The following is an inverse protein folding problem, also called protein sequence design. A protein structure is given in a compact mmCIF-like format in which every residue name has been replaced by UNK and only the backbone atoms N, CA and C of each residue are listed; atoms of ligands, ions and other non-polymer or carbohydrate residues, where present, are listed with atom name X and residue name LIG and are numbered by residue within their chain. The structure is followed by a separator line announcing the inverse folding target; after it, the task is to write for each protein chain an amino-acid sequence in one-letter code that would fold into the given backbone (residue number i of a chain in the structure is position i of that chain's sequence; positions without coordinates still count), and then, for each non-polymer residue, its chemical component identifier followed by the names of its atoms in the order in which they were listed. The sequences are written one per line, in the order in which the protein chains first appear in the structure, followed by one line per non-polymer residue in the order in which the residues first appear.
data_IF_835977440327
#
_entry.id   IF_835977440327
#
_cell.length_a   1.000
_cell.length_b   1.000
_cell.length_c   1.000
_cell.angle_alpha   90.00
_cell.angle_beta   90.00
_cell.angle_gamma   90.00
#
_symmetry.space_group_name_H-M   'P 1'
#
loop_
_entity.id
_entity.type
_entity.pdbx_description
1 polymer ?
#
# COMPACT_ATOMS: atom_id res chain seq x y z
N UNK A 1 23.96 15.62 -8.94
CA UNK A 1 23.16 16.53 -9.56
C UNK A 1 23.02 17.03 -11.04
N UNK A 2 23.57 17.22 -11.45
CA UNK A 2 23.65 17.55 -13.35
C UNK A 2 23.32 16.80 -13.69
N UNK A 3 23.64 15.14 -13.77
CA UNK A 3 23.18 14.04 -14.75
C UNK A 3 21.38 13.33 -14.67
N UNK A 4 20.99 14.35 -13.73
CA UNK A 4 19.08 13.92 -13.37
C UNK A 4 18.81 15.18 -14.24
N UNK A 5 19.23 16.48 -13.71
CA UNK A 5 18.30 17.65 -14.79
C UNK A 5 18.93 17.83 -15.97
N UNK A 6 19.72 17.69 -16.89
CA UNK A 6 19.89 16.96 -17.89
C UNK A 6 19.02 15.83 -18.61
N UNK A 7 18.79 14.60 -18.13
CA UNK A 7 17.99 13.53 -18.37
C UNK A 7 16.71 14.20 -18.60
N UNK A 8 16.21 14.81 -17.54
CA UNK A 8 14.73 15.58 -17.03
C UNK A 8 14.53 16.86 -18.62
N UNK A 9 15.43 17.57 -18.45
CA UNK A 9 15.46 18.47 -19.79
C UNK A 9 15.25 17.74 -20.64
N UNK A 10 16.02 16.59 -21.16
CA UNK A 10 15.83 16.07 -22.67
C UNK A 10 14.58 15.18 -22.35
N UNK A 11 14.26 14.95 -21.60
CA UNK A 11 13.19 14.10 -21.18
C UNK A 11 11.77 15.23 -21.83
N UNK A 12 11.20 16.86 -21.04
CA UNK A 12 10.96 17.30 -21.62
C UNK A 12 10.83 18.02 -22.77
N UNK A 13 12.20 18.28 -23.41
CA UNK A 13 12.10 18.85 -24.59
C UNK A 13 11.61 17.23 -25.78
N UNK A 14 11.92 16.69 -25.71
CA UNK A 14 11.25 15.33 -26.34
C UNK A 14 9.82 14.92 -26.66
N UNK A 15 9.49 15.52 -25.44
CA UNK A 15 7.80 15.61 -24.99
C UNK A 15 7.57 16.51 -25.45
N UNK A 16 7.73 18.03 -25.64
CA UNK A 16 7.20 18.89 -26.20
C UNK A 16 8.02 19.06 -27.63
N UNK A 17 8.72 18.20 -28.76
CA UNK A 17 8.72 18.12 -29.59
C UNK A 17 7.56 16.84 -30.35
N UNK A 18 7.50 16.14 -29.21
CA UNK A 18 5.85 14.68 -29.80
C UNK A 18 4.93 15.50 -29.66
N UNK A 19 4.59 16.39 -28.99
CA UNK A 19 3.29 16.79 -28.59
C UNK A 19 2.83 18.27 -29.83
N UNK A 20 3.75 18.92 -29.80
CA UNK A 20 3.40 20.07 -30.53
C UNK A 20 3.69 19.63 -32.43
N UNK A 21 4.57 18.56 -33.03
CA UNK A 21 4.68 17.81 -34.19
C UNK A 21 3.90 17.28 -34.62
N UNK A 22 2.43 16.47 -33.45
CA UNK A 22 1.51 15.77 -33.91
C UNK A 22 1.95 13.77 -33.61
N UNK A 23 3.41 13.76 -33.91
CA UNK A 23 3.68 12.56 -33.65
C UNK A 23 3.32 12.09 -32.31
N UNK A 24 2.96 12.24 -31.16
CA UNK A 24 2.34 12.05 -29.89
C UNK A 24 0.98 11.59 -30.80
N UNK A 25 0.01 11.48 -31.32
CA UNK A 25 -1.40 11.71 -31.69
C UNK A 25 -0.78 10.27 -32.42
N UNK A 26 -0.44 9.91 -33.88
CA UNK A 26 0.12 9.35 -34.20
C UNK A 26 0.45 7.77 -32.86
N UNK A 27 1.73 8.28 -32.50
CA UNK A 27 1.96 7.31 -31.27
C UNK A 27 0.69 6.54 -30.59
N UNK A 28 -0.19 7.55 -30.28
CA UNK A 28 -1.70 6.75 -29.56
C UNK A 28 -2.01 6.32 -30.59
N UNK A 29 -2.47 6.86 -31.89
CA UNK A 29 -3.22 5.55 -32.96
C UNK A 29 -2.44 4.35 -32.96
N UNK A 30 -1.16 4.32 -32.75
CA UNK A 30 -0.61 2.71 -33.24
C UNK A 30 -0.95 1.97 -31.36
N UNK A 31 -0.82 2.73 -30.67
CA UNK A 31 -0.32 2.22 -29.69
C UNK A 31 -2.31 1.24 -28.85
N UNK A 32 -3.30 2.25 -29.92
CA UNK A 32 -4.81 1.83 -29.76
C UNK A 32 -4.73 0.59 -30.98
N UNK A 33 -4.28 0.82 -31.97
CA UNK A 33 -4.21 -0.51 -32.80
C UNK A 33 -3.50 -1.56 -32.13
N UNK A 34 -2.26 -1.79 -31.07
CA UNK A 34 -1.70 -2.71 -30.38
C UNK A 34 -2.36 -3.21 -29.51
N UNK A 35 -3.39 -2.69 -28.95
CA UNK A 35 -4.18 -2.61 -27.83
C UNK A 35 -5.90 -3.06 -28.05
N UNK A 36 -5.93 -3.54 -29.11
CA UNK A 36 -7.32 -4.45 -29.90
C UNK A 36 -8.27 -2.92 -29.87
N UNK A 37 -7.67 -1.77 -30.45
CA UNK A 37 -8.66 -0.44 -30.95
C UNK A 37 -9.17 0.54 -29.84
N UNK A 38 -8.66 0.08 -28.59
CA UNK A 38 -8.89 0.90 -27.67
C UNK A 38 -7.73 1.10 -26.32
N UNK A 39 -6.87 2.17 -25.80
CA UNK A 39 -6.22 2.41 -25.27
C UNK A 39 -6.99 2.05 -23.56
N UNK A 40 -6.43 1.99 -22.86
CA UNK A 40 -6.89 1.56 -21.08
C UNK A 40 -5.53 1.74 -20.19
N UNK A 41 -5.74 2.87 -19.76
CA UNK A 41 -4.88 3.90 -19.08
C UNK A 41 -5.35 3.35 -17.71
N UNK A 42 -4.76 3.17 -16.83
CA UNK A 42 -5.06 2.77 -15.71
C UNK A 42 -3.71 3.52 -15.01
N UNK A 43 -4.11 4.80 -13.95
CA UNK A 43 -3.01 5.69 -13.62
C UNK A 43 -3.06 5.32 -11.89
N UNK A 44 -2.17 4.98 -11.21
CA UNK A 44 -1.98 4.77 -10.09
C UNK A 44 -1.11 5.88 -8.78
N UNK A 45 -1.70 6.70 -8.10
CA UNK A 45 -1.24 7.25 -7.09
C UNK A 45 -1.85 6.71 -5.14
N UNK A 46 -0.23 7.56 -4.24
CA UNK A 46 -0.45 6.24 -3.18
C UNK A 46 -0.77 8.23 -2.14
N UNK A 47 -0.26 9.35 -2.29
CA UNK A 47 -0.24 10.33 -1.67
C UNK A 47 -0.44 11.45 -2.73
N UNK A 48 -1.83 11.82 -2.27
CA UNK A 48 -2.00 13.48 -2.98
C UNK A 48 -2.15 14.48 -1.58
N UNK A 49 -1.08 15.27 -1.87
CA UNK A 49 -0.43 16.24 -0.95
C UNK A 49 -0.69 17.93 -1.04
N UNK A 50 -1.45 18.52 -0.07
CA UNK A 50 -1.28 20.16 -0.21
C UNK A 50 -0.35 21.12 -0.20
N UNK A 51 0.34 20.22 0.73
CA UNK A 51 2.24 21.19 1.35
C UNK A 51 3.03 20.13 0.84
N UNK A 52 3.15 20.00 -0.75
CA UNK A 52 4.44 19.42 -1.22
C UNK A 52 5.66 19.08 -0.53
N UNK A 53 5.87 20.52 -0.56
CA UNK A 53 7.87 20.88 -0.51
C UNK A 53 7.62 20.30 1.17
N UNK A 54 6.84 21.06 1.93
CA UNK A 54 6.23 20.21 3.36
C UNK A 54 7.04 18.91 3.48
N UNK A 55 6.19 17.71 2.69
CA UNK A 55 5.86 16.42 2.68
C UNK A 55 7.10 16.15 2.46
N UNK A 56 8.00 16.60 1.07
CA UNK A 56 9.05 16.41 0.72
C UNK A 56 10.45 15.74 1.75
N UNK A 57 10.60 16.67 2.98
CA UNK A 57 11.16 16.40 3.70
C UNK A 57 11.10 14.85 5.06
N UNK A 58 9.72 14.76 4.94
CA UNK A 58 9.33 13.97 5.78
C UNK A 58 8.45 12.53 5.07
N UNK A 59 8.33 12.41 3.81
CA UNK A 59 8.67 11.16 2.99
C UNK A 59 8.62 10.48 1.73
N UNK A 60 9.18 9.65 1.57
CA UNK A 60 8.63 9.44 0.80
C UNK A 60 8.05 10.14 -1.11
N UNK A 61 9.50 10.48 -1.73
CA UNK A 61 9.21 11.18 -2.49
C UNK A 61 8.58 11.19 -3.83
N UNK A 62 8.54 9.39 -4.11
CA UNK A 62 7.88 8.74 -5.33
C UNK A 62 6.66 8.60 -5.19
N UNK A 63 6.00 9.04 -3.75
CA UNK A 63 4.42 8.52 -3.44
C UNK A 63 3.85 9.84 -3.66
N UNK A 64 4.64 10.97 -3.64
CA UNK A 64 4.01 11.75 -3.64
C UNK A 64 3.42 12.92 -5.09
N UNK A 65 2.35 13.31 -4.68
CA UNK A 65 2.02 14.23 -5.74
C UNK A 65 0.71 15.73 -5.22
N UNK A 66 1.46 16.92 -5.72
CA UNK A 66 0.40 17.99 -4.83
C UNK A 66 -0.73 17.85 -5.68
N UNK A 67 -1.76 18.48 -4.92
CA UNK A 67 -3.29 18.47 -5.30
C UNK A 67 -3.39 19.51 -6.18
N UNK A 68 -2.65 20.17 -6.60
CA UNK A 68 -2.89 20.59 -7.85
C UNK A 68 -2.27 20.15 -8.87
N UNK A 69 -1.27 19.59 -9.05
CA UNK A 69 -0.69 18.39 -10.05
C UNK A 69 -1.88 17.60 -10.63
N UNK A 70 -2.17 16.53 -9.62
CA UNK A 70 -3.14 15.85 -9.26
C UNK A 70 -4.45 16.19 -10.14
N UNK A 71 -5.06 17.15 -9.72
CA UNK A 71 -6.03 18.10 -10.54
C UNK A 71 -5.55 18.02 -11.92
N UNK A 72 -4.41 18.72 -12.37
CA UNK A 72 -4.14 18.41 -13.62
C UNK A 72 -3.92 17.48 -14.55
N UNK A 73 -3.91 16.40 -13.95
CA UNK A 73 -3.46 15.03 -14.65
C UNK A 73 -4.96 14.70 -15.33
N UNK A 74 -6.02 14.77 -14.67
CA UNK A 74 -6.97 14.09 -14.62
C UNK A 74 -7.87 15.47 -15.83
N UNK A 75 -7.65 16.93 -15.68
CA UNK A 75 -8.22 17.50 -16.88
C UNK A 75 -7.12 17.48 -18.44
N UNK A 76 -5.80 17.22 -18.15
CA UNK A 76 -5.00 16.56 -19.25
C UNK A 76 -5.27 15.52 -19.71
N UNK A 77 -5.95 14.79 -19.03
CA UNK A 77 -6.43 13.14 -19.49
C UNK A 77 -7.77 13.67 -20.21
N UNK A 78 -8.51 14.24 -19.46
CA UNK A 78 -9.92 14.32 -20.68
C UNK A 78 -9.74 15.43 -21.76
N UNK A 79 -8.71 16.25 -21.38
CA UNK A 79 -8.25 16.97 -22.54
C UNK A 79 -7.61 16.07 -23.66
N UNK A 80 -6.92 15.03 -23.52
CA UNK A 80 -6.43 14.09 -24.54
C UNK A 80 -7.35 13.53 -25.29
N UNK A 81 -8.58 13.33 -24.79
CA UNK A 81 -9.97 12.68 -25.07
C UNK A 81 -9.89 11.35 -24.09
N UNK A 82 -9.56 11.35 -23.12
CA UNK A 82 -9.97 10.30 -22.38
C UNK A 82 -11.09 10.53 -21.98
N UNK A 83 -11.88 8.87 -21.90
CA UNK A 83 -12.90 9.36 -20.68
C UNK A 83 -12.84 8.16 -19.33
N UNK A 84 -12.79 9.23 -18.55
CA UNK A 84 -12.52 8.85 -17.13
C UNK A 84 -13.57 7.80 -16.57
N UNK A 85 -12.71 6.71 -16.35
CA UNK A 85 -13.99 5.47 -16.13
C UNK A 85 -13.55 4.70 -14.65
N UNK A 86 -14.52 3.91 -14.65
CA UNK A 86 -14.58 3.07 -13.21
C UNK A 86 -13.11 1.59 -14.02
N UNK A 87 -13.18 1.24 -12.69
CA UNK A 87 -11.97 -0.14 -13.04
C UNK A 87 -13.32 -1.14 -13.87
N UNK A 88 -14.26 -1.40 -13.34
CA UNK A 88 -15.17 -2.14 -13.71
C UNK A 88 -15.52 -1.58 -14.94
N UNK A 89 -15.12 -0.56 -15.76
CA UNK A 89 -15.83 -0.41 -17.21
C UNK A 89 -14.43 -0.93 -18.00
N UNK A 90 -13.14 -0.59 -17.27
CA UNK A 90 -12.07 -1.16 -18.03
C UNK A 90 -11.91 -2.30 -18.44
N UNK A 91 -12.52 -3.20 -16.78
CA UNK A 91 -12.35 -4.95 -17.18
C UNK A 91 -13.39 -5.06 -18.06
N UNK A 92 -14.33 -4.56 -18.39
CA UNK A 92 -15.95 -4.98 -19.10
C UNK A 92 -15.03 -4.74 -20.42
N UNK A 93 -14.54 -3.44 -20.92
CA UNK A 93 -13.95 -2.88 -22.22
C UNK A 93 -12.88 -4.55 -22.28
N UNK A 94 -12.03 -4.66 -21.72
CA UNK A 94 -11.09 -5.29 -21.67
C UNK A 94 -11.24 -6.98 -22.15
N UNK A 95 -12.76 -7.23 -21.49
CA UNK A 95 -13.21 -8.68 -21.62
C UNK A 95 -13.93 -8.70 -22.65
N UNK A 96 -14.32 -7.23 -23.47
CA UNK A 96 -15.06 -7.31 -25.02
C UNK A 96 -16.73 -7.79 -24.42
N UNK A 97 -16.77 -7.50 -23.17
CA UNK A 97 -18.07 -7.35 -22.67
C UNK A 97 -19.04 -5.92 -22.84
N UNK A 98 -18.27 -4.85 -22.77
CA UNK A 98 -18.36 -3.07 -23.27
C UNK A 98 -17.48 -2.58 -24.37
N UNK A 99 -18.46 -2.03 -25.31
CA UNK A 99 -17.77 -1.00 -26.71
C UNK A 99 -17.33 0.11 -25.58
N UNK A 100 -15.89 0.44 -25.66
CA UNK A 100 -15.82 2.05 -25.85
C UNK A 100 -15.63 2.76 -26.68
N UNK A 101 -16.30 4.30 -26.85
CA UNK A 101 -16.46 5.16 -27.92
C UNK A 101 -15.19 5.87 -27.78
N UNK A 102 -14.29 6.14 -26.71
CA UNK A 102 -13.24 6.35 -25.88
C UNK A 102 -12.01 5.88 -25.99
N UNK A 103 -10.70 5.89 -25.86
CA UNK A 103 -9.78 5.62 -24.51
C UNK A 103 -9.91 5.80 -23.24
N UNK A 104 -10.07 4.90 -22.33
CA UNK A 104 -10.31 5.07 -20.89
C UNK A 104 -8.97 5.48 -20.21
N UNK A 105 -8.90 6.23 -19.01
CA UNK A 105 -8.43 6.14 -18.20
C UNK A 105 -9.33 6.20 -16.78
N UNK A 106 -8.59 5.22 -15.71
CA UNK A 106 -9.03 4.67 -14.76
C UNK A 106 -8.06 5.15 -13.81
N UNK A 107 -8.72 6.21 -12.63
CA UNK A 107 -7.75 6.43 -11.42
C UNK A 107 -7.76 5.36 -10.41
N UNK A 108 -6.67 5.01 -9.90
CA UNK A 108 -6.29 4.24 -8.47
C UNK A 108 -5.81 4.96 -7.61
N UNK A 109 -5.58 4.48 -6.23
CA UNK A 109 -5.24 5.03 -5.34
C UNK A 109 -4.90 3.68 -4.55
N UNK A 110 -3.88 3.70 -4.08
CA UNK A 110 -3.18 2.44 -3.08
C UNK A 110 -2.93 2.81 -1.31
N UNK A 111 -2.93 1.38 -0.87
CA UNK A 111 -2.15 2.37 0.61
C UNK A 111 -3.26 2.90 1.68
N UNK A 112 -4.65 3.58 0.94
CA UNK A 112 -5.43 4.20 2.00
C UNK A 112 -5.24 5.29 2.23
N UNK A 113 -3.83 6.23 2.30
CA UNK A 113 -3.62 7.13 3.08
C UNK A 113 -4.40 8.00 3.39
N UNK A 114 -4.67 9.13 4.37
CA UNK A 114 -5.68 10.09 4.55
C UNK A 114 -5.96 11.07 4.11
N UNK A 115 -4.32 11.46 3.27
CA UNK A 115 -4.09 12.69 2.03
C UNK A 115 -5.29 12.60 1.05
N UNK A 116 -5.75 11.09 0.56
CA UNK A 116 -6.28 10.32 -0.21
C UNK A 116 -7.97 11.08 -0.04
N UNK A 117 -8.08 10.65 1.05
CA UNK A 117 -9.50 11.71 1.42
C UNK A 117 -9.48 13.31 1.83
N UNK A 118 -8.32 13.82 2.25
CA UNK A 118 -8.17 14.82 2.61
C UNK A 118 -8.83 15.73 1.00
N UNK A 119 -7.32 15.31 0.13
CA UNK A 119 -6.95 16.29 -0.74
C UNK A 119 -7.81 15.67 -1.98
N UNK A 120 -7.68 14.58 -2.80
CA UNK A 120 -7.63 13.80 -3.88
C UNK A 120 -9.37 13.90 -4.11
N UNK A 121 -10.11 13.02 -2.79
CA UNK A 121 -11.62 13.38 -3.10
C UNK A 121 -12.62 14.06 -2.98
N UNK A 122 -12.16 15.41 -2.43
CA UNK A 122 -12.96 16.71 -3.13
C UNK A 122 -12.79 16.87 -4.51
N UNK A 123 -11.75 16.59 -5.21
CA UNK A 123 -11.24 16.81 -6.64
C UNK A 123 -11.81 15.91 -7.17
N UNK A 124 -11.85 14.62 -6.86
CA UNK A 124 -12.53 13.90 -7.79
C UNK A 124 -13.95 13.95 -7.58
N UNK A 125 -14.36 14.22 -6.56
CA UNK A 125 -15.97 14.30 -6.43
C UNK A 125 -16.67 15.75 -7.06
N UNK A 126 -15.97 16.87 -7.17
CA UNK A 126 -15.97 17.74 -7.80
C UNK A 126 -15.90 18.20 -9.12
N UNK A 127 -15.08 16.81 -9.79
CA UNK A 127 -15.07 16.68 -11.29
C UNK A 127 -15.89 15.64 -11.91
N UNK A 128 -16.57 15.29 -11.27
CA UNK A 128 -17.44 13.76 -11.56
C UNK A 128 -16.52 11.96 -11.94
N UNK A 129 -15.37 12.61 -11.19
CA UNK A 129 -14.19 11.18 -11.19
C UNK A 129 -14.40 10.17 -10.73
N UNK A 130 -14.57 8.86 -11.30
CA UNK A 130 -14.68 7.54 -10.41
C UNK A 130 -13.37 6.89 -10.25
N UNK A 131 -13.57 7.02 -8.80
CA UNK A 131 -11.90 6.35 -8.63
C UNK A 131 -11.88 5.24 -7.73
N UNK A 132 -11.07 4.15 -7.33
CA UNK A 132 -10.95 3.32 -6.53
C UNK A 132 -9.65 3.03 -5.40
N UNK A 133 -10.12 3.21 -4.33
CA UNK A 133 -8.76 3.50 -3.46
C UNK A 133 -8.73 1.44 -2.64
N UNK A 134 -7.31 0.91 -2.82
CA UNK A 134 -6.88 0.01 -2.36
C UNK A 134 -6.75 -0.43 -1.05
N UNK A 135 -7.36 -0.79 0.00
CA UNK A 135 -7.16 -0.43 1.34
C UNK A 135 -6.17 -1.88 2.04
N UNK A 136 -5.21 -1.82 3.03
CA UNK A 136 -4.59 -2.45 3.82
C UNK A 136 -5.13 -2.49 4.65
N UNK A 137 -6.24 -3.19 5.30
CA UNK A 137 -7.34 -3.56 6.43
C UNK A 137 -6.99 -3.17 7.53
N UNK A 138 -5.41 -3.76 7.75
CA UNK A 138 -5.17 -3.42 9.36
C UNK A 138 -4.36 -2.41 10.11
N UNK A 139 -4.37 -1.43 8.90
CA UNK A 139 -3.67 -0.06 9.27
C UNK A 139 -5.33 0.90 9.55
N UNK A 140 -6.35 1.06 8.65
CA UNK A 140 -7.38 1.74 8.23
C UNK A 140 -7.78 1.83 9.87
N UNK A 141 -7.95 2.86 10.37
CA UNK A 141 -8.67 3.51 11.65
C UNK A 141 -7.89 3.03 12.79
N UNK A 142 -6.52 3.05 12.39
CA UNK A 142 -5.39 2.95 13.69
C UNK A 142 -3.97 3.80 13.23
N UNK A 143 -3.38 3.69 14.23
CA UNK A 143 -2.40 4.87 14.82
C UNK A 143 -0.81 3.87 13.73
N UNK A 144 -1.23 2.96 13.20
CA UNK A 144 0.22 2.05 12.61
C UNK A 144 0.34 2.85 11.46
N UNK A 145 2.10 2.70 10.88
CA UNK A 145 2.51 2.98 9.97
C UNK A 145 3.43 2.20 9.47
N UNK A 146 3.28 2.22 7.99
CA UNK A 146 3.97 0.88 7.07
C UNK A 146 5.31 1.31 6.86
N UNK A 147 5.66 -0.02 6.75
CA UNK A 147 7.28 -0.44 7.11
C UNK A 147 8.01 0.93 6.41
N UNK A 148 8.13 1.07 5.09
CA UNK A 148 8.44 2.00 4.01
C UNK A 148 8.38 3.62 4.70
N UNK A 149 7.32 3.98 5.30
CA UNK A 149 7.50 4.87 6.16
C UNK A 149 8.23 5.30 7.18
N UNK A 150 7.97 4.24 7.85
CA UNK A 150 9.00 3.85 9.29
C UNK A 150 10.26 3.41 8.90
N UNK A 151 10.58 3.01 8.02
CA UNK A 151 12.29 2.89 7.38
C UNK A 151 12.71 4.35 7.14
N UNK A 152 12.32 5.36 6.01
CA UNK A 152 12.32 6.56 5.46
C UNK A 152 12.66 7.54 6.19
N UNK A 153 11.60 7.27 7.53
CA UNK A 153 11.88 7.77 8.26
C UNK A 153 13.37 7.49 9.27
N UNK A 154 13.00 6.65 9.65
CA UNK A 154 14.64 6.24 10.85
C UNK A 154 15.96 6.40 9.58
N UNK A 155 15.80 6.20 8.63
CA UNK A 155 17.45 6.35 8.13
C UNK A 155 17.58 7.93 7.81
N UNK A 156 16.23 8.70 7.49
CA UNK A 156 16.47 10.21 7.52
C UNK A 156 17.18 11.01 9.50
N UNK A 157 16.85 9.99 10.35
CA UNK A 157 17.34 10.30 11.36
C UNK A 157 18.40 9.98 11.59
N UNK A 158 18.98 8.65 10.97
CA UNK A 158 19.97 8.26 11.18
C UNK A 158 21.31 9.36 10.64
N UNK A 159 20.54 9.61 9.36
CA UNK A 159 21.79 11.29 8.55
C UNK A 159 21.31 12.04 8.91
N UNK A 160 20.44 12.45 9.66
CA UNK A 160 20.31 13.92 10.57
C UNK A 160 21.52 13.79 11.89
N UNK A 161 21.32 12.92 12.79
CA UNK A 161 21.73 12.70 14.03
C UNK A 161 23.26 12.29 13.60
N UNK A 162 23.78 11.98 12.39
CA UNK A 162 24.84 11.25 12.21
C UNK A 162 25.24 9.96 12.55
N UNK A 163 24.42 9.24 13.28
CA UNK A 163 24.21 8.07 13.82
C UNK A 163 25.24 6.80 12.98
N UNK A 164 25.80 6.60 13.86
CA UNK A 164 26.61 4.98 13.47
C UNK A 164 25.85 4.01 13.82
N UNK A 165 24.92 3.44 13.14
CA UNK A 165 24.33 1.95 13.92
C UNK A 165 25.09 1.07 14.05
N UNK A 166 25.46 0.00 15.07
CA UNK A 166 26.02 -1.08 14.68
C UNK A 166 25.38 -2.23 14.34
N UNK A 167 25.76 -2.70 12.85
CA UNK A 167 25.56 -3.70 12.20
C UNK A 167 25.60 -4.94 12.77
N UNK A 168 26.57 -5.26 13.70
CA UNK A 168 26.62 -6.77 14.54
C UNK A 168 25.16 -7.05 15.56
N UNK A 169 24.33 -5.78 15.90
CA UNK A 169 23.11 -6.08 16.36
C UNK A 169 21.79 -5.82 15.38
N UNK A 170 22.19 -6.31 14.33
CA UNK A 170 20.86 -5.77 13.10
C UNK A 170 21.09 -7.00 12.54
N UNK A 171 20.54 -7.30 11.88
CA UNK A 171 19.81 -8.26 10.55
C UNK A 171 20.83 -8.06 9.13
N UNK A 172 21.54 -9.29 8.79
CA UNK A 172 22.60 -8.82 7.76
C UNK A 172 22.26 -7.88 6.82
N UNK A 173 21.09 -8.14 6.21
CA UNK A 173 20.60 -7.23 5.08
C UNK A 173 21.01 -5.73 5.25
N UNK A 174 21.07 -5.66 6.39
CA UNK A 174 21.31 -3.51 6.78
C UNK A 174 22.73 -3.09 6.40
N UNK A 175 23.37 -3.53 5.74
CA UNK A 175 24.65 -3.03 5.31
C UNK A 175 24.34 -2.83 4.08
N UNK A 176 23.22 -3.86 3.35
CA UNK A 176 22.78 -3.60 1.83
C UNK A 176 22.22 -1.92 1.19
N UNK A 177 21.28 -2.16 2.61
CA UNK A 177 20.47 -0.40 2.78
C UNK A 177 21.57 0.48 3.50
N UNK A 178 21.56 0.45 4.09
CA UNK A 178 22.49 1.70 5.11
C UNK A 178 23.97 2.18 4.67
N UNK A 179 24.19 0.88 3.82
CA UNK A 179 26.07 1.22 3.47
C UNK A 179 25.93 2.56 1.86
N UNK A 180 25.03 2.18 1.24
CA UNK A 180 24.95 3.34 0.01
C UNK A 180 24.67 5.02 0.93
N UNK A 181 23.47 4.45 1.73
CA UNK A 181 23.16 5.85 2.45
C UNK A 181 24.35 6.83 2.96
N UNK A 182 25.12 6.04 4.18
CA UNK A 182 25.81 6.39 5.06
C UNK A 182 27.16 6.87 4.23
N UNK A 183 27.23 6.65 2.97
CA UNK A 183 28.71 6.67 1.71
C UNK A 183 28.23 7.78 1.41
N UNK A 184 26.88 7.89 0.47
CA UNK A 184 26.31 9.18 -0.14
C UNK A 184 26.08 8.77 -1.23
N UNK A 185 26.54 7.65 -1.45
CA UNK A 185 25.97 6.80 -2.86
C UNK A 185 24.68 6.76 -3.40
N UNK A 186 23.85 6.71 -2.56
CA UNK A 186 22.80 6.95 -2.73
C UNK A 186 21.44 7.74 -1.79
N UNK A 187 20.57 8.58 -2.14
CA UNK A 187 19.91 9.24 -1.40
C UNK A 187 18.75 7.94 -0.31
N UNK A 188 18.47 8.21 0.65
CA UNK A 188 17.43 7.31 1.02
C UNK A 188 16.17 6.68 0.43
N UNK A 189 15.71 7.37 0.17
CA UNK A 189 14.64 7.17 -1.41
C UNK A 189 15.17 6.01 -2.37
N UNK A 190 16.36 6.13 -3.15
CA UNK A 190 16.62 5.69 -3.89
C UNK A 190 17.54 4.01 -3.08
N UNK A 191 17.80 4.25 -1.99
CA UNK A 191 18.46 2.82 -1.08
C UNK A 191 17.02 2.24 -1.18
N UNK A 192 15.96 2.61 -0.66
CA UNK A 192 14.80 2.25 0.30
C UNK A 192 14.08 1.44 -1.20
N UNK A 193 13.96 2.46 -2.51
CA UNK A 193 13.22 1.90 -3.30
C UNK A 193 13.76 0.88 -3.56
N UNK A 194 15.37 0.12 -3.99
CA UNK A 194 16.12 -0.93 -4.40
C UNK A 194 15.81 -1.78 -3.36
N UNK A 195 15.32 -1.75 -1.81
CA UNK A 195 15.78 -2.53 -0.87
C UNK A 195 14.55 -3.13 -0.58
N UNK A 196 13.39 -2.76 -0.51
CA UNK A 196 11.77 -3.21 -0.06
C UNK A 196 10.94 -3.91 -0.77
N UNK A 197 11.81 -3.82 -2.01
CA UNK A 197 11.10 -4.80 -3.41
C UNK A 197 11.98 -6.60 -2.71
N UNK A 198 13.50 -6.56 -2.49
CA UNK A 198 14.15 -7.75 -2.64
C UNK A 198 14.25 -8.50 -1.16
N UNK A 199 13.38 -7.68 -0.27
CA UNK A 199 13.23 -8.50 1.05
C UNK A 199 11.97 -9.00 1.86
N UNK A 200 11.56 -9.72 2.44
CA UNK A 200 10.49 -10.21 3.34
C UNK A 200 10.19 -9.31 4.35
N UNK A 201 8.63 -8.55 4.72
CA UNK A 201 8.56 -8.20 5.46
C UNK A 201 9.35 -8.47 7.49
N UNK A 202 9.77 -9.33 7.35
CA UNK A 202 10.20 -10.24 8.73
C UNK A 202 11.74 -9.30 8.78
N UNK A 203 12.93 -8.97 7.48
CA UNK A 203 13.77 -8.45 7.62
C UNK A 203 13.09 -6.73 7.53
N UNK A 204 12.60 -6.07 6.76
CA UNK A 204 12.30 -4.84 7.06
C UNK A 204 11.90 -4.18 9.10
N UNK A 205 10.78 -5.44 9.40
CA UNK A 205 11.01 -4.97 10.70
C UNK A 205 11.95 -5.10 11.47
N UNK A 206 12.73 -6.34 11.51
CA UNK A 206 14.03 -6.27 12.01
C UNK A 206 15.18 -5.37 12.23
N UNK A 207 14.78 -4.36 10.75
CA UNK A 207 15.69 -3.29 10.64
C UNK A 207 15.20 -2.29 11.64
N UNK A 208 13.91 -2.07 11.03
CA UNK A 208 12.89 -0.99 12.08
C UNK A 208 13.47 -0.85 13.26
N UNK A 209 12.95 -1.96 14.25
CA UNK A 209 13.22 -2.31 15.40
C UNK A 209 14.74 -2.61 16.13
N UNK A 210 15.87 -2.94 14.94
CA UNK A 210 17.06 -2.53 15.41
C UNK A 210 17.28 -1.07 15.58
N UNK A 211 16.93 -0.22 15.07
CA UNK A 211 17.42 0.96 14.85
C UNK A 211 16.83 1.71 15.44
N UNK A 212 15.42 1.61 15.88
CA UNK A 212 13.96 2.11 16.96
C UNK A 212 15.23 1.91 18.46
N UNK A 213 15.51 0.53 18.69
CA UNK A 213 16.63 0.64 20.08
C UNK A 213 18.23 1.26 19.47
N UNK A 214 18.63 1.41 18.64
CA UNK A 214 19.84 2.00 18.55
C UNK A 214 19.71 3.52 18.83
N UNK A 215 18.28 3.88 17.84
CA UNK A 215 18.43 5.79 18.11
C UNK A 215 17.78 6.02 19.45
N UNK A 216 17.61 5.36 20.78
CA UNK A 216 17.20 5.32 22.01
C UNK A 216 15.49 5.46 21.86
N UNK A 217 15.20 4.84 21.04
CA UNK A 217 13.25 4.91 21.38
C UNK A 217 13.19 6.51 21.08
N UNK A 218 11.65 6.64 21.53
CA UNK A 218 10.79 7.91 21.57
C UNK A 218 10.08 8.35 20.81
N UNK A 219 9.42 9.38 20.79
CA UNK A 219 8.10 9.79 20.08
C UNK A 219 8.77 10.22 18.60
N UNK A 220 9.68 11.15 18.60
CA UNK A 220 10.26 11.69 17.69
C UNK A 220 11.01 10.49 16.41
N UNK A 221 10.50 9.06 16.39
CA UNK A 221 11.41 7.93 15.88
C UNK A 221 10.23 7.37 15.03
N UNK A 222 8.64 7.80 15.64
CA UNK A 222 7.56 7.69 14.71
C UNK A 222 7.48 8.56 13.70
N UNK A 223 6.85 8.28 12.54
CA UNK A 223 6.45 9.19 11.29
C UNK A 223 5.20 9.68 11.84
N UNK A 224 5.64 11.37 12.23
CA UNK A 224 4.68 12.47 11.80
C UNK A 224 3.50 12.19 10.81
N UNK A 225 4.02 12.13 9.84
CA UNK A 225 3.13 11.73 8.24
C UNK A 225 2.48 10.09 7.69
N UNK A 226 2.06 10.55 7.11
CA UNK A 226 1.43 8.80 6.32
C UNK A 226 0.57 8.40 7.55
N UNK A 227 -0.50 9.19 7.98
CA UNK A 227 -1.82 8.59 8.41
C UNK A 227 -2.62 8.12 7.25
N UNK A 228 -3.23 7.19 7.86
CA UNK A 228 -4.06 6.04 6.18
C UNK A 228 -5.79 6.78 7.08
N UNK A 229 -6.51 6.48 6.52
CA UNK A 229 -8.25 6.73 6.37
C UNK A 229 -8.46 5.90 7.84
N UNK A 230 -9.66 6.73 8.17
CA UNK A 230 -10.17 6.19 9.25
C UNK A 230 -11.33 5.40 8.46
N UNK A 231 -12.28 4.39 9.40
CA UNK A 231 -13.24 3.69 8.33
C UNK A 231 -15.16 4.82 8.26
N UNK A 232 -15.07 5.70 8.95
CA UNK A 232 -15.67 6.67 9.23
C UNK A 232 -15.64 7.68 7.40
N UNK A 233 -14.23 7.86 7.34
CA UNK A 233 -14.04 8.46 5.95
C UNK A 233 -14.31 7.60 4.47
N UNK A 234 -13.88 6.41 5.08
CA UNK A 234 -14.21 5.50 3.66
C UNK A 234 -15.34 5.36 3.30
N UNK A 235 -16.50 4.84 4.40
CA UNK A 235 -18.00 4.78 4.47
C UNK A 235 -18.08 6.10 3.92
N UNK A 236 -17.86 7.17 4.03
CA UNK A 236 -18.39 9.12 3.79
C UNK A 236 -18.22 8.71 2.27
N UNK A 237 -16.99 8.05 1.40
CA UNK A 237 -16.70 8.30 -0.01
C UNK A 237 -17.48 7.20 -0.08
N UNK A 238 -17.45 6.00 0.47
CA UNK A 238 -18.07 5.25 -0.57
C UNK A 238 -20.04 5.29 -0.91
N UNK A 239 -20.37 5.98 0.72
CA UNK A 239 -21.90 6.68 0.16
C UNK A 239 -21.73 7.84 -1.24
N UNK A 240 -20.91 8.04 -1.65
CA UNK A 240 -20.30 8.99 -2.43
C UNK A 240 -20.17 8.23 -3.81
N UNK A 241 -19.89 7.24 -3.72
CA UNK A 241 -20.10 6.51 -5.17
C UNK A 241 -18.86 5.83 -5.57
N UNK A 242 -17.42 6.07 -4.45
CA UNK A 242 -16.04 6.10 -4.78
C UNK A 242 -15.83 4.28 -4.56
N UNK A 243 -15.31 3.87 -5.25
CA UNK A 243 -14.95 1.95 -4.83
C UNK A 243 -14.30 1.91 -3.88
N UNK A 244 -14.07 0.54 -3.34
CA UNK A 244 -12.97 0.16 -2.38
C UNK A 244 -12.40 -1.17 -2.85
N UNK A 245 -11.28 -1.46 -2.75
CA UNK A 245 -10.60 -3.08 -3.11
C UNK A 245 -9.69 -3.12 -2.28
N UNK A 246 -9.41 -4.66 -2.40
CA UNK A 246 -8.27 -5.33 -1.41
C UNK A 246 -7.03 -4.93 -2.02
N UNK A 247 -6.10 -4.35 -0.27
CA UNK A 247 -4.43 -4.62 -0.71
C UNK A 247 -3.85 -5.20 0.30
N UNK A 248 -4.63 -6.21 0.40
CA UNK A 248 -3.69 -7.44 1.09
C UNK A 248 -4.53 -6.99 2.96
N UNK A 249 -4.08 -7.63 4.25
CA UNK A 249 -4.96 -7.02 5.59
C UNK A 249 -3.14 -6.19 5.86
N UNK A 250 -2.25 -6.98 6.14
CA UNK A 250 -1.00 -6.41 6.58
C UNK A 250 -0.34 -5.83 5.62
N UNK A 251 -0.47 -5.40 4.21
CA UNK A 251 0.15 -4.84 3.44
C UNK A 251 1.56 -5.89 3.05
N UNK A 252 1.36 -6.84 2.83
CA UNK A 252 1.96 -8.21 2.75
C UNK A 252 2.35 -8.66 1.42
N UNK A 253 3.41 -8.52 0.84
CA UNK A 253 4.56 -8.58 -0.52
C UNK A 253 3.95 -10.38 -0.73
N UNK A 254 2.97 -11.08 -0.93
CA UNK A 254 2.23 -12.40 -0.86
C UNK A 254 3.30 -13.05 -1.72
N UNK A 255 4.25 -13.06 -2.79
CA UNK A 255 4.97 -13.84 -3.56
C UNK A 255 5.88 -14.44 -2.54
N UNK A 256 6.18 -13.72 -1.52
CA UNK A 256 7.25 -14.04 -0.44
C UNK A 256 6.51 -15.17 0.76
N UNK A 257 5.39 -15.30 0.34
CA UNK A 257 4.83 -15.92 1.66
C UNK A 257 4.06 -17.36 1.39
N UNK A 258 3.69 -18.08 1.99
CA UNK A 258 2.96 -19.42 1.89
C UNK A 258 1.39 -19.19 1.75
N UNK A 259 1.24 -20.30 0.60
CA UNK A 259 -0.40 -20.37 0.60
C UNK A 259 -1.40 -19.78 2.15
N UNK A 260 -1.51 -20.47 2.79
CA UNK A 260 -2.24 -20.48 4.05
C UNK A 260 -2.01 -19.06 4.12
N UNK A 261 -0.66 -18.35 4.52
CA UNK A 261 -1.08 -16.71 4.51
C UNK A 261 -1.32 -16.02 3.12
N UNK A 262 -1.23 -16.23 2.41
CA UNK A 262 -1.91 -15.70 0.84
C UNK A 262 -3.19 -15.88 1.52
N UNK A 263 -4.03 -16.85 1.32
CA UNK A 263 -5.63 -17.11 1.76
C UNK A 263 -5.79 -15.97 2.94
N UNK A 264 -5.66 -16.15 3.82
CA UNK A 264 -5.49 -14.83 4.98
C UNK A 264 -5.75 -13.89 4.46
N UNK A 265 -4.16 -12.94 3.86
CA UNK A 265 -4.23 -11.93 4.19
C UNK A 265 -5.72 -11.40 2.69
N UNK A 266 -5.73 -12.16 2.03
CA UNK A 266 -6.95 -12.06 0.85
C UNK A 266 -8.10 -11.60 1.27
N UNK A 267 -8.47 -12.61 1.70
CA UNK A 267 -9.78 -12.81 2.62
C UNK A 267 -10.15 -12.48 3.43
N UNK A 268 -9.55 -11.73 4.56
CA UNK A 268 -9.56 -10.45 5.63
C UNK A 268 -9.78 -9.44 5.52
N UNK A 269 -8.83 -9.02 4.25
CA UNK A 269 -9.20 -7.64 3.54
C UNK A 269 -10.47 -8.24 3.18
N UNK A 270 -10.68 -8.94 2.39
CA UNK A 270 -12.46 -8.89 1.34
C UNK A 270 -13.13 -8.76 2.47
N UNK A 271 -13.16 -9.28 3.20
CA UNK A 271 -14.38 -9.79 4.67
C UNK A 271 -14.67 -8.16 5.56
N UNK A 272 -13.49 -7.69 5.97
CA UNK A 272 -13.42 -6.71 6.72
C UNK A 272 -13.81 -4.99 5.36
N UNK A 273 -13.29 -4.87 4.93
CA UNK A 273 -14.03 -4.49 3.68
C UNK A 273 -15.84 -4.57 3.43
N UNK A 274 -15.92 -5.52 3.18
CA UNK A 274 -17.20 -5.97 2.98
C UNK A 274 -18.41 -5.47 3.69
N UNK A 275 -17.55 -5.84 4.87
CA UNK A 275 -18.28 -5.16 6.66
C UNK A 275 -18.51 -4.32 6.94
N UNK A 276 -17.27 -3.31 6.99
CA UNK A 276 -17.05 -1.76 6.69
C UNK A 276 -18.09 -0.69 5.95
N UNK A 277 -18.41 -1.31 4.76
CA UNK A 277 -18.61 -0.97 3.45
C UNK A 277 -20.03 -1.41 2.68
N UNK A 278 -20.35 -2.10 3.28
CA UNK A 278 -21.79 -3.12 2.66
C UNK A 278 -21.79 -3.19 1.52
N UNK A 279 -20.60 -3.26 0.38
CA UNK A 279 -20.61 -3.73 -0.62
C UNK A 279 -19.52 -4.46 -0.97
N UNK A 280 -19.77 -5.24 -1.96
CA UNK A 280 -18.90 -6.77 -2.54
C UNK A 280 -17.72 -6.12 -3.21
N UNK A 281 -16.63 -6.60 -2.61
CA UNK A 281 -14.81 -6.30 -3.35
C UNK A 281 -15.39 -6.78 -4.33
N UNK A 282 -14.26 -6.62 -5.14
CA UNK A 282 -14.03 -6.89 -6.95
C UNK A 282 -12.69 -6.75 -7.18
N UNK A 283 -11.92 -6.43 -6.49
CA UNK A 283 -10.40 -5.48 -7.38
C UNK A 283 -9.80 -5.61 -6.23
N UNK A 284 -8.42 -6.43 -6.94
CA UNK A 284 -6.95 -6.62 -6.25
C UNK A 284 -5.84 -5.58 -6.23
N UNK A 285 -5.32 -4.83 -5.55
CA UNK A 285 -3.93 -4.53 -5.69
C UNK A 285 -2.28 -5.73 -5.09
N UNK A 286 -2.10 -5.23 -5.88
CA UNK A 286 -0.63 -6.87 -5.69
C UNK A 286 0.12 -5.61 -4.58
N UNK A 287 0.74 -5.83 -3.54
CA UNK A 287 1.39 -4.69 -2.74
C UNK A 287 3.24 -5.19 -4.05
N UNK A 288 3.89 -4.26 -3.68
CA UNK A 288 4.73 -3.82 -5.12
C UNK A 288 4.70 -3.89 -6.40
N UNK A 289 3.02 -4.51 -6.77
CA UNK A 289 2.47 -4.90 -7.84
C UNK A 289 3.44 -6.42 -8.46
N UNK A 290 3.85 -7.02 -7.09
CA UNK A 290 4.34 -8.79 -7.50
C UNK A 290 3.11 -9.85 -7.40
N UNK A 291 3.03 -10.66 -8.51
CA UNK A 291 1.97 -11.43 -8.57
C UNK A 291 2.89 -12.85 -9.06
N UNK A 292 1.66 -14.21 -8.41
CA UNK A 292 2.02 -15.22 -9.08
C UNK A 292 0.61 -16.11 -9.33
N UNK A 293 0.80 -17.41 -10.04
CA UNK A 293 0.18 -17.60 -10.69
C UNK A 293 -0.72 -18.52 -9.30
N UNK A 294 -0.46 -18.60 -7.89
CA UNK A 294 -1.05 -19.26 -6.98
C UNK A 294 -1.89 -17.98 -6.40
N UNK A 295 -1.39 -17.12 -6.65
CA UNK A 295 -2.28 -15.54 -5.94
C UNK A 295 -3.52 -15.28 -6.94
N UNK A 296 -2.99 -15.49 -7.89
CA UNK A 296 -4.42 -15.17 -8.93
C UNK A 296 -5.59 -16.60 -8.95
N UNK A 297 -4.87 -17.63 -8.68
CA UNK A 297 -5.78 -18.84 -7.95
C UNK A 297 -6.57 -18.59 -7.16
N UNK A 298 -5.91 -17.93 -5.94
CA UNK A 298 -6.84 -17.65 -4.77
C UNK A 298 -7.72 -16.69 -5.13
N UNK A 299 -7.18 -15.46 -5.51
CA UNK A 299 -8.38 -14.11 -6.14
C UNK A 299 -9.45 -14.89 -7.02
N UNK A 300 -9.24 -15.41 -8.12
CA UNK A 300 -10.35 -16.13 -8.86
C UNK A 300 -11.49 -17.08 -8.14
N UNK A 301 -10.75 -17.62 -7.53
CA UNK A 301 -11.70 -18.76 -6.30
C UNK A 301 -12.59 -18.07 -5.59
N UNK A 302 -12.11 -16.76 -5.06
CA UNK A 302 -12.58 -15.91 -3.92
C UNK A 302 -13.18 -14.41 -4.54
N UNK A 303 -14.13 -15.17 -5.87
CA UNK A 303 -15.17 -13.64 -6.49
C UNK A 303 -14.45 -12.28 -6.56
N UNK A 304 -13.07 -12.19 -6.68
CA UNK A 304 -12.26 -11.36 -7.33
C UNK A 304 -12.41 -11.44 -9.07
N UNK A 305 -12.89 -10.38 -9.57
CA UNK A 305 -12.75 -9.99 -11.05
C UNK A 305 -11.56 -9.38 -11.42
N UNK A 306 -10.68 -8.63 -10.47
CA UNK A 306 -9.17 -7.75 -11.70
C UNK A 306 -8.44 -8.21 -10.46
N UNK A 307 -7.14 -7.84 -11.15
CA UNK A 307 -5.77 -6.97 -10.05
C UNK A 307 -5.08 -6.82 -10.61
N UNK A 308 -4.80 -5.55 -10.15
CA UNK A 308 -3.75 -4.62 -10.54
C UNK A 308 -2.69 -5.05 -10.46
N UNK A 309 -1.49 -4.62 -10.93
CA UNK A 309 0.23 -4.19 -10.55
C UNK A 309 0.90 -2.88 -11.05
N UNK A 310 1.97 -3.02 -11.27
CA UNK A 310 2.58 -1.33 -10.74
C UNK A 310 3.59 -1.49 -12.19
N UNK A 311 3.11 -2.74 -13.30
CA UNK A 311 3.75 -3.30 -14.81
C UNK A 311 3.44 -2.00 -15.40
N UNK A 312 4.91 -0.84 -15.79
CA UNK A 312 4.23 0.31 -16.74
C UNK A 312 4.29 -0.50 -18.26
N UNK A 313 3.12 -0.87 -18.63
CA UNK A 313 3.01 -1.57 -19.68
C UNK A 313 1.06 -1.34 -20.53
N UNK A 314 0.94 -1.07 -21.71
CA UNK A 314 0.02 -1.14 -22.34
C UNK A 314 -1.35 -2.01 -22.12
N UNK A 315 -2.72 -1.78 -21.62
CA UNK A 315 -3.67 -2.95 -21.13
C UNK A 315 -3.92 -3.22 -22.77
N UNK A 316 -4.72 -4.67 -22.98
CA UNK A 316 -5.08 -5.07 -24.32
C UNK A 316 -6.69 -5.36 -24.13
N UNK A 317 -7.54 -5.16 -24.81
CA UNK A 317 -8.68 -6.25 -25.11
C UNK A 317 -8.23 -7.79 -25.29
N UNK A 318 -8.83 -8.53 -24.52
CA UNK A 318 -8.68 -9.74 -24.26
C UNK A 318 -7.15 -10.25 -23.18
N UNK A 319 -6.91 -9.02 -23.17
CA UNK A 319 -5.73 -9.73 -21.87
C UNK A 319 -6.17 -10.26 -20.56
N UNK A 320 -5.47 -10.38 -19.91
CA UNK A 320 -5.80 -11.63 -18.13
C UNK A 320 -5.95 -9.98 -17.25
N UNK A 321 -7.37 -10.20 -16.95
CA UNK A 321 -7.62 -9.03 -15.91
C UNK A 321 -7.01 -9.13 -14.29
N UNK A 322 -6.12 -9.86 -14.43
CA UNK A 322 -5.82 -10.37 -12.52
C UNK A 322 -4.65 -9.65 -12.97
N UNK A 323 -4.03 -9.08 -14.48
CA UNK A 323 -2.68 -8.52 -14.50
C UNK A 323 -2.84 -7.17 -15.08
N UNK A 324 -4.04 -6.02 -14.69
CA UNK A 324 -3.77 -5.23 -15.28
C UNK A 324 -2.70 -4.03 -14.90
N UNK A 325 -2.12 -3.64 -15.73
CA UNK A 325 -1.14 -2.69 -16.09
C UNK A 325 -1.31 -1.51 -15.61
N UNK A 326 -0.60 -0.84 -14.42
CA UNK A 326 -0.74 0.16 -13.96
C UNK A 326 0.67 1.36 -14.65
N UNK A 327 0.34 2.41 -14.63
CA UNK A 327 1.25 3.82 -14.48
C UNK A 327 1.25 4.49 -13.34
N UNK A 328 2.27 4.42 -12.42
CA UNK A 328 2.69 4.78 -11.11
C UNK A 328 2.55 6.21 -10.98
N UNK A 329 1.57 7.28 -10.83
CA UNK A 329 2.28 8.63 -11.28
C UNK A 329 2.65 9.37 -9.48
N UNK A 330 3.42 10.15 -9.93
CA UNK A 330 3.86 11.24 -8.63
C UNK A 330 4.73 12.33 -9.54
N UNK A 331 4.72 13.57 -8.80
CA UNK A 331 5.21 14.93 -8.50
C UNK A 331 5.70 14.71 -10.00
N UNK A 332 6.79 14.53 -10.56
CA UNK A 332 7.69 14.39 -10.78
C UNK A 332 8.07 14.04 -12.55
N UNK A 333 6.76 12.93 -12.50
CA UNK A 333 6.32 12.81 -14.16
C UNK A 333 5.89 13.89 -14.98
N UNK A 334 5.50 14.90 -14.26
CA UNK A 334 5.16 15.70 -14.91
C UNK A 334 5.59 17.17 -14.86
N UNK A 335 7.31 17.12 -14.19
CA UNK A 335 8.01 18.84 -14.08
C UNK A 335 8.74 18.69 -15.13
N UNK A 336 8.50 19.70 -16.19
CA UNK A 336 9.25 20.56 -17.16
C UNK A 336 10.71 21.06 -16.40
N UNK A 337 11.00 21.19 -17.67
CA UNK A 337 12.82 21.57 -17.69
C UNK A 337 12.99 22.56 -16.30
N UNK A 338 11.89 23.42 -16.10
CA UNK A 338 12.60 24.49 -15.28
C UNK A 338 11.95 23.78 -13.58
N UNK A 339 10.92 22.97 -13.42
CA UNK A 339 10.59 22.50 -12.10
C UNK A 339 9.34 22.83 -11.98
N UNK A 340 8.84 23.66 -13.44
CA UNK A 340 6.83 23.93 -13.65
C UNK A 340 6.87 22.64 -14.29
N UNK A 341 5.28 22.74 -14.12
CA UNK A 341 4.33 21.68 -14.85
C UNK A 341 4.14 21.58 -16.33
N UNK A 342 4.26 20.50 -16.60
CA UNK A 342 4.33 20.10 -18.10
C UNK A 342 3.58 19.45 -18.86
N UNK A 343 2.31 19.94 -19.25
CA UNK A 343 1.24 19.34 -20.19
C UNK A 343 2.00 18.53 -21.05
N UNK A 344 2.58 18.78 -21.80
CA UNK A 344 3.02 17.89 -22.85
C UNK A 344 3.84 16.64 -22.40
N UNK A 345 4.64 16.75 -20.99
CA UNK A 345 5.26 15.75 -20.46
C UNK A 345 4.29 14.94 -20.28
N UNK A 346 2.97 15.27 -19.60
CA UNK A 346 1.75 14.73 -18.87
C UNK A 346 1.52 13.55 -19.69
N UNK A 347 0.87 14.42 -20.83
CA UNK A 347 0.12 13.66 -21.68
C UNK A 347 0.66 12.64 -22.71
N UNK A 348 2.33 12.90 -22.98
CA UNK A 348 3.19 11.93 -23.41
C UNK A 348 3.22 10.71 -22.23
N UNK A 349 3.32 10.90 -21.00
CA UNK A 349 3.20 9.93 -20.33
C UNK A 349 1.60 8.64 -20.47
N UNK A 350 0.79 9.59 -20.57
CA UNK A 350 -0.79 8.78 -20.55
C UNK A 350 -0.86 8.23 -22.08
N UNK A 351 -0.20 8.92 -22.86
CA UNK A 351 -0.17 8.16 -23.85
C UNK A 351 0.73 6.98 -24.37
N UNK A 352 1.97 6.74 -23.29
CA UNK A 352 3.15 5.83 -23.86
C UNK A 352 3.86 5.77 -24.56
N UNK A 353 4.62 7.32 -24.98
CA UNK A 353 5.30 7.60 -25.76
C UNK A 353 6.53 7.30 -25.82
N UNK A 354 7.17 7.48 -24.40
CA UNK A 354 8.36 6.96 -24.00
C UNK A 354 8.32 5.13 -24.35
N UNK A 355 7.27 4.62 -23.86
CA UNK A 355 7.23 3.26 -24.08
C UNK A 355 7.29 2.89 -25.62
N UNK A 356 6.72 3.84 -26.22
CA UNK A 356 6.71 3.21 -27.47
C UNK A 356 8.35 3.44 -28.51
N UNK A 357 9.29 4.29 -27.82
CA UNK A 357 10.57 4.71 -27.97
C UNK A 357 11.78 4.13 -27.90
N UNK A 358 11.21 3.20 -26.85
CA UNK A 358 12.23 2.31 -25.81
C UNK A 358 12.57 2.83 -25.08
N UNK A 359 12.47 4.05 -24.15
CA UNK A 359 12.62 4.90 -22.93
C UNK A 359 12.38 4.56 -21.91
N UNK A 360 11.78 3.21 -21.78
CA UNK A 360 11.16 3.00 -20.61
C UNK A 360 11.60 1.38 -20.47
N UNK A 361 11.99 0.99 -18.94
CA UNK A 361 12.24 -0.68 -19.35
C UNK A 361 11.21 -0.51 -17.88
N UNK A 362 10.13 -1.78 -18.24
CA UNK A 362 9.40 -2.21 -16.95
C UNK A 362 9.59 -3.18 -16.22
N UNK A 363 9.36 -2.94 -15.19
CA UNK A 363 9.84 -3.84 -13.92
C UNK A 363 8.39 -4.74 -14.46
N UNK A 364 8.21 -6.34 -14.87
CA UNK A 364 7.38 -7.11 -14.52
C UNK A 364 7.11 -7.35 -13.24
N UNK A 365 5.75 -7.42 -13.01
CA UNK A 365 5.39 -8.38 -11.35
C UNK A 365 5.42 -9.43 -11.17
N UNK A 366 5.07 -10.86 -12.38
CA UNK A 366 4.94 -12.26 -11.96
C UNK A 366 6.62 -12.67 -11.08
N UNK A 367 6.49 -13.54 -10.31
CA UNK A 367 7.30 -13.84 -9.54
C UNK A 367 7.26 -15.31 -9.05
N UNK A 368 8.17 -16.18 -9.04
CA UNK A 368 8.13 -17.53 -8.62
C UNK A 368 7.19 -17.32 -6.79
N UNK A 369 6.54 -18.54 -6.96
CA UNK A 369 5.73 -18.47 -5.81
C UNK A 369 7.25 -19.08 -4.25
N UNK A 370 6.90 -18.49 -3.61
CA UNK A 370 7.38 -19.14 -2.17
C UNK A 370 6.72 -20.25 -1.87
N UNK A 371 7.04 -21.62 -2.50
CA UNK A 371 6.47 -22.61 -2.10
C UNK A 371 7.01 -23.27 -0.95
N UNK A 372 7.41 -22.61 0.06
CA UNK A 372 8.00 -23.25 1.71
C UNK A 372 6.54 -23.34 2.39
N UNK A 373 6.21 -24.40 1.89
CA UNK A 373 5.39 -25.36 3.08
C UNK A 373 5.45 -25.42 4.30
N UNK A 374 4.99 -24.93 5.71
CA UNK A 374 5.46 -24.28 6.76
C UNK A 374 5.85 -26.12 6.96
N UNK A 375 7.31 -26.07 7.63
CA UNK A 375 7.69 -27.62 8.09
C UNK A 375 7.14 -27.44 9.05
N UNK A 376 5.87 -29.21 9.51
CA UNK A 376 5.20 -29.44 10.61
C UNK A 376 6.46 -29.05 11.58
N UNK A 377 6.36 -28.41 12.62
CA UNK A 377 7.17 -28.24 14.10
C UNK A 377 7.51 -27.10 13.95
N UNK A 378 7.91 -25.56 13.01
CA UNK A 378 8.15 -24.30 13.23
C UNK A 378 6.44 -23.40 13.97
N UNK A 379 6.78 -23.71 14.73
CA UNK A 379 6.15 -22.30 16.10
C UNK A 379 6.06 -21.14 15.23
N UNK A 380 5.76 -20.83 14.33
CA UNK A 380 5.40 -19.31 13.83
C UNK A 380 3.88 -19.39 15.03
N UNK A 381 4.55 -18.35 16.05
CA UNK A 381 4.17 -17.74 16.98
C UNK A 381 3.51 -17.14 16.13
N UNK A 382 2.14 -16.85 15.32
CA UNK A 382 1.11 -15.78 15.20
C UNK A 382 0.79 -15.10 16.32
N UNK A 383 2.39 -13.98 16.88
CA UNK A 383 1.74 -12.86 18.25
C UNK A 383 0.47 -12.50 17.56
N UNK A 384 -0.59 -13.08 18.30
CA UNK A 384 -1.83 -12.28 18.39
C UNK A 384 -1.51 -10.97 19.44
N UNK A 385 -0.82 -10.14 19.06
CA UNK A 385 -0.80 -8.48 19.57
C UNK A 385 -2.51 -8.45 19.03
N UNK A 386 -3.44 -8.85 19.08
CA UNK A 386 -4.58 -8.56 19.30
C UNK A 386 -4.84 -7.97 20.73
N UNK A 387 -4.67 -6.54 21.00
CA UNK A 387 -5.50 -5.93 21.86
C UNK A 387 -6.72 -6.71 21.77
N UNK A 388 -7.36 -6.79 22.62
CA UNK A 388 -8.57 -7.65 22.98
C UNK A 388 -9.82 -6.05 21.98
N UNK A 389 -10.91 -6.08 21.13
CA UNK A 389 -11.61 -5.12 21.16
C UNK A 389 -12.31 -4.78 22.42
N UNK A 390 -12.00 -3.65 23.06
CA UNK A 390 -13.00 -2.69 23.93
C UNK A 390 -14.08 -3.00 24.04
N UNK A 391 -14.80 -3.64 24.64
CA UNK A 391 -16.50 -3.76 24.56
C UNK A 391 -16.99 -2.69 25.59
N UNK A 392 -16.96 -1.53 24.99
CA UNK A 392 -17.98 -0.24 25.89
C UNK A 392 -18.75 -1.16 26.67
N UNK A 393 -18.95 -1.66 27.89
CA UNK A 393 -19.37 -1.53 28.85
C UNK A 393 -19.33 -1.09 29.88
N UNK A 394 -20.36 0.10 30.52
CA UNK A 394 -20.59 0.57 31.59
C UNK A 394 -19.40 0.91 32.75
N UNK A 395 -18.77 1.51 33.10
CA UNK A 395 -18.10 2.30 34.08
C UNK A 395 -18.75 2.24 35.18
N UNK A 396 -18.31 0.91 36.28
CA UNK A 396 -18.59 1.07 37.85
C UNK A 396 -17.56 1.29 38.32
N UNK A 397 -17.14 2.24 39.47
CA UNK A 397 -16.11 2.17 40.19
C UNK A 397 -15.44 1.54 40.95
N UNK A 398 -13.92 1.02 40.57
CA UNK A 398 -13.63 0.46 41.87
C UNK A 398 -12.95 0.91 42.76
N UNK A 399 -13.16 0.34 43.85
CA UNK A 399 -12.84 0.61 45.26
C UNK A 399 -11.37 -0.25 45.60
N UNK A 400 -10.30 0.89 46.22
CA UNK A 400 -9.35 0.05 46.21
C UNK A 400 -8.81 -0.14 47.67
N UNK A 401 -8.84 -1.84 48.23
CA UNK A 401 -8.98 -1.84 49.64
C UNK A 401 -7.25 -2.36 49.70
N UNK A 402 -6.31 -2.03 50.69
CA UNK A 402 -5.05 -2.33 51.12
C UNK A 402 -4.91 -3.76 51.82
N UNK A 403 -4.42 -5.11 51.88
CA UNK A 403 -4.10 -5.94 52.06
C UNK A 403 -3.15 -5.95 53.26
N UNK A 404 -3.11 -6.38 54.87
CA UNK A 404 -2.24 -5.51 55.27
C UNK A 404 -1.71 -7.14 55.95
N UNK A 405 -2.01 -8.23 55.78
CA UNK A 405 -1.54 -9.64 56.14
C UNK A 405 -0.67 -10.38 55.29
N UNK A 406 0.08 -11.37 55.27
CA UNK A 406 0.28 -12.01 54.35
C UNK A 406 0.09 -13.36 54.22
N UNK A 407 -0.31 -13.52 53.26
CA UNK A 407 -0.94 -14.64 52.74
C UNK A 407 0.06 -16.07 52.35
N UNK A 408 0.06 -17.26 53.23
CA UNK A 408 0.26 -18.37 53.13
C UNK A 408 0.11 -19.37 51.96
N UNK A 409 0.85 -19.54 51.24
CA UNK A 409 0.53 -20.21 49.90
C UNK A 409 0.52 -21.87 49.98
N UNK A 410 0.36 -22.84 49.97
CA UNK A 410 -0.05 -24.20 50.04
C UNK A 410 0.32 -25.29 49.40
N UNK A 411 0.26 -24.40 47.92
CA UNK A 411 0.13 -25.50 46.54
C UNK A 411 1.67 -25.27 45.92
N UNK A 412 2.63 -26.52 45.76
CA UNK A 412 3.74 -26.40 45.41
C UNK A 412 3.77 -26.39 44.28
N UNK A 413 3.35 -26.11 43.16
CA UNK A 413 2.62 -25.46 41.66
C UNK A 413 3.24 -24.15 41.50
N UNK A 414 2.71 -23.64 42.52
CA UNK A 414 2.64 -22.17 42.53
C UNK A 414 3.70 -21.06 43.31
N UNK A 415 4.38 -21.95 43.86
CA UNK A 415 5.24 -21.81 44.97
C UNK A 415 6.67 -21.02 44.03
N UNK A 416 7.16 -21.44 42.68
CA UNK A 416 8.23 -21.30 41.63
C UNK A 416 7.54 -20.03 40.67
N UNK A 417 6.30 -19.73 40.88
CA UNK A 417 5.72 -18.62 39.99
C UNK A 417 5.93 -16.95 40.65
N UNK A 418 5.80 -16.60 42.03
CA UNK A 418 6.03 -15.78 43.13
C UNK A 418 7.15 -15.03 43.29
N UNK A 419 8.05 -14.50 42.70
CA UNK A 419 8.88 -13.31 43.12
C UNK A 419 8.77 -12.57 41.77
N UNK A 420 7.70 -11.71 42.43
CA UNK A 420 7.81 -9.96 42.04
C UNK A 420 6.52 -9.69 41.32
N UNK A 421 5.92 -10.42 41.11
CA UNK A 421 4.18 -10.26 40.70
C UNK A 421 2.93 -9.73 41.56
N UNK A 422 2.39 -8.94 41.73
CA UNK A 422 1.05 -8.45 42.28
C UNK A 422 0.23 -10.31 41.97
N UNK A 423 -0.22 -10.55 42.95
CA UNK A 423 -1.55 -12.09 42.40
C UNK A 423 -2.61 -11.24 42.92
N UNK A 424 -3.78 -10.77 42.07
CA UNK A 424 -5.38 -10.10 42.57
C UNK A 424 -5.72 -11.73 42.33
N UNK A 425 -6.19 -12.07 43.71
CA UNK A 425 -7.25 -12.90 43.72
C UNK A 425 -8.78 -12.36 43.41
N UNK A 426 -9.34 -12.79 42.30
CA UNK A 426 -10.45 -12.92 42.19
C UNK A 426 -11.21 -14.07 43.39
N UNK A 427 -12.52 -12.77 44.76
CA UNK A 427 -13.16 -14.05 45.26
C UNK A 427 -14.44 -14.07 44.71
N UNK A 428 -14.75 -15.26 45.00
CA UNK A 428 -16.25 -15.78 44.39
C UNK A 428 -16.88 -15.42 43.21
N UNK A 429 -17.18 -16.31 42.30
CA UNK A 429 -17.70 -16.98 41.48
C UNK A 429 -18.09 -18.04 41.06
N UNK A 430 -19.37 -17.63 41.75
CA UNK A 430 -20.15 -18.67 42.21
C UNK A 430 -20.56 -20.21 41.08
N UNK A 431 -19.80 -21.29 41.14
CA UNK A 431 -20.62 -22.21 39.85
C UNK A 431 -22.22 -22.55 39.12
N UNK A 432 -22.19 -21.31 38.29
CA UNK A 432 -23.53 -22.04 37.50
C UNK A 432 -23.43 -23.64 37.35
N UNK A 433 -24.89 -24.43 37.42
CA UNK A 433 -24.80 -25.94 37.23
C UNK A 433 -25.19 -26.01 35.69
N UNK A 434 -24.37 -27.12 35.67
CA UNK A 434 -24.59 -27.94 34.26
C UNK A 434 -25.66 -27.96 33.64
N UNK A 435 -25.52 -27.54 32.43
CA UNK A 435 -26.50 -27.67 31.33
C UNK A 435 -26.15 -28.42 30.09
N UNK A 436 -26.84 -29.43 29.96
CA UNK A 436 -26.87 -30.84 28.96
C UNK A 436 -26.38 -30.71 27.76
N UNK A 437 -25.12 -31.79 27.54
CA UNK A 437 -24.89 -31.69 26.20
C UNK A 437 -26.22 -32.70 25.27
N UNK A 438 -26.17 -31.82 23.89
CA UNK A 438 -27.16 -32.95 22.86
C UNK A 438 -26.45 -34.44 22.83
N UNK A 439 -26.53 -35.60 23.26
CA UNK A 439 -26.54 -36.82 22.27
C UNK A 439 -26.64 -36.70 20.90
N UNK A 440 -25.65 -36.92 19.96
CA UNK A 440 -25.34 -37.58 18.82
C UNK A 440 -24.25 -37.61 18.26
N UNK A 441 -23.47 -38.07 17.94
CA UNK A 441 -22.99 -39.37 16.77
C UNK A 441 -21.27 -39.92 17.45
N UNK A 442 -21.79 -41.46 17.40
CA UNK A 442 -20.55 -42.03 17.88
C UNK A 442 -19.48 -42.57 16.98
#
# INVERSE_FOLDING_TARGET
MAGKVLRRAAKAAAAGMMHYSGVRKAMAAYRRSQSGGRRILIVSYHRVVSDFTGELQRSIPGLLISQETFRRHLEEAHAAGYELASIGDAVDVMAGRRTAKKDLCVVTFDDGYRDVYRYAYPVLKQMGVPAITYLPTAFIDTDKRFNHDRLFHLLRRVQERRFRPDFEAMPGPSVDLLGPILSGHKTVSAALDDFIGEHPTRILTGIIDALEQQLGGGADLVPEQGDVMSWDEVRTMARDGFEFGAHTLGHTVLTQEPTPVVEHEILESKRTIEREVGIQVKDFAYCNGWYSDEIIRVLSQNGFRSGVTTEDLPNRVGGDPFTLKRKVMWENFSLGMMGDYSSALTVCQFDDCFGVLGMSRPVLGRRPHSLSSLIPGSNVLIQDTVLPAATLTKVTPVEVVQVTEPVLVTDPRVAAAVAGTQVVVASDVALAPEAALPEDFQ
#
